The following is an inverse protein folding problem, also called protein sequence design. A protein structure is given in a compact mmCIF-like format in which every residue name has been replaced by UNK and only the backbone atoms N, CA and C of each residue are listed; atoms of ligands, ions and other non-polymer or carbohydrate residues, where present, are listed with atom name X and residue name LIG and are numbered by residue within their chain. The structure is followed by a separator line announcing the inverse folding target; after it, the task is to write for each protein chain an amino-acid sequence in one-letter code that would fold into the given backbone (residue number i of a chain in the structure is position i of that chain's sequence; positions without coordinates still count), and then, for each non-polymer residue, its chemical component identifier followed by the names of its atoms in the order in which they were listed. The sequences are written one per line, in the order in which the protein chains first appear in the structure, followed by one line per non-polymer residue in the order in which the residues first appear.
data_IF_961361800225
#
_entry.id   IF_961361800225
#
_cell.length_a   1.000
_cell.length_b   1.000
_cell.length_c   1.000
_cell.angle_alpha   90.00
_cell.angle_beta   90.00
_cell.angle_gamma   90.00
#
_symmetry.space_group_name_H-M   'P 1'
#
loop_
_entity.id
_entity.type
_entity.pdbx_description
1 polymer ?
#
# COMPACT_ATOMS: atom_id res chain seq x y z
N UNK A 1 -17.30 11.56 -2.96
CA UNK A 1 -17.79 11.07 -2.01
C UNK A 1 -19.59 10.81 -1.87
N UNK A 2 -19.72 9.78 -1.02
CA UNK A 2 -21.14 9.75 -1.16
C UNK A 2 -21.90 9.34 0.32
N UNK A 3 -22.98 10.01 0.92
CA UNK A 3 -23.92 10.09 2.20
C UNK A 3 -24.17 8.95 2.44
N UNK A 4 -23.80 7.75 3.09
CA UNK A 4 -24.53 6.63 3.42
C UNK A 4 -25.97 7.30 3.97
N UNK A 5 -27.17 6.27 4.31
CA UNK A 5 -28.34 6.25 4.95
C UNK A 5 -28.04 6.49 6.46
N UNK A 6 -27.10 6.14 7.24
CA UNK A 6 -26.58 6.04 8.27
C UNK A 6 -25.42 6.81 9.16
N UNK A 7 -25.79 8.40 8.38
CA UNK A 7 -25.01 9.33 8.26
C UNK A 7 -23.45 9.42 7.86
N UNK A 8 -23.24 8.56 7.69
CA UNK A 8 -21.17 7.70 7.84
C UNK A 8 -21.34 8.27 6.08
N UNK A 9 -19.91 8.88 5.93
CA UNK A 9 -19.64 9.61 4.51
C UNK A 9 -18.34 8.29 4.26
N UNK A 10 -18.76 7.73 2.70
CA UNK A 10 -17.87 7.16 1.85
C UNK A 10 -17.20 7.86 0.84
N UNK A 11 -16.08 7.37 0.82
CA UNK A 11 -15.10 7.69 -0.71
C UNK A 11 -15.85 7.31 -1.49
N UNK A 12 -16.03 7.35 -2.71
CA UNK A 12 -16.35 6.72 -3.87
C UNK A 12 -15.59 7.59 -5.23
N UNK A 13 -14.75 6.19 -5.22
CA UNK A 13 -14.08 6.34 -6.35
C UNK A 13 -15.11 6.13 -7.69
N UNK A 14 -14.55 7.40 -8.92
CA UNK A 14 -15.45 6.37 -9.91
C UNK A 14 -14.59 5.46 -10.53
N UNK A 15 -15.40 4.26 -10.50
CA UNK A 15 -14.53 3.31 -11.47
C UNK A 15 -14.99 2.67 -13.17
N UNK A 16 -15.59 3.72 -13.24
CA UNK A 16 -16.52 3.47 -14.28
C UNK A 16 -15.75 3.58 -15.69
N UNK A 17 -14.67 3.85 -16.26
CA UNK A 17 -13.60 4.09 -17.09
C UNK A 17 -13.03 2.43 -16.45
N UNK A 18 -12.62 2.45 -15.08
CA UNK A 18 -11.69 0.94 -14.85
C UNK A 18 -12.29 -0.44 -15.15
N UNK A 19 -13.95 -0.18 -15.08
CA UNK A 19 -14.66 -1.36 -15.17
C UNK A 19 -14.76 -1.46 -16.69
N UNK A 20 -14.37 -0.43 -17.43
CA UNK A 20 -14.61 -1.16 -19.09
C UNK A 20 -12.97 -1.69 -19.94
N UNK A 21 -12.15 -1.16 -18.99
CA UNK A 21 -10.63 -1.66 -19.14
C UNK A 21 -10.43 -2.97 -18.54
N UNK A 22 -10.79 -3.49 -17.24
CA UNK A 22 -11.05 -4.63 -16.69
C UNK A 22 -11.83 -5.94 -17.35
N UNK A 23 -11.34 -7.21 -18.11
CA UNK A 23 -11.91 -7.95 -18.09
C UNK A 23 -13.13 -8.33 -16.94
N UNK A 24 -14.33 -8.63 -17.35
CA UNK A 24 -15.00 -9.43 -16.19
C UNK A 24 -14.53 -10.53 -15.95
N UNK A 25 -13.91 -10.83 -14.90
CA UNK A 25 -13.13 -12.14 -14.56
C UNK A 25 -14.62 -13.07 -13.77
N UNK A 26 -14.72 -13.79 -13.59
CA UNK A 26 -15.57 -14.94 -13.51
C UNK A 26 -15.69 -14.30 -11.64
N UNK A 27 -14.55 -13.91 -10.76
CA UNK A 27 -14.93 -13.73 -9.94
C UNK A 27 -14.49 -12.23 -9.35
N UNK A 28 -15.72 -11.95 -8.78
CA UNK A 28 -15.77 -10.31 -8.38
C UNK A 28 -14.82 -9.66 -7.62
N UNK A 29 -14.32 -8.84 -7.99
CA UNK A 29 -13.32 -7.80 -7.44
C UNK A 29 -13.74 -7.46 -6.59
N UNK A 30 -13.23 -7.60 -4.90
CA UNK A 30 -13.40 -7.06 -3.36
C UNK A 30 -13.33 -5.28 -3.92
N UNK A 31 -14.68 -5.17 -3.55
CA UNK A 31 -14.87 -3.68 -3.28
C UNK A 31 -13.52 -2.95 -2.62
N UNK A 32 -13.00 -1.98 -3.00
CA UNK A 32 -12.26 -1.69 -2.67
C UNK A 32 -12.37 -0.67 -1.27
N UNK A 33 -13.74 0.05 -1.10
CA UNK A 33 -14.07 -0.11 0.26
C UNK A 33 -14.30 -1.09 1.15
N UNK A 34 -14.12 -2.86 0.91
CA UNK A 34 -13.77 -3.77 1.81
C UNK A 34 -12.22 -3.68 2.46
N UNK A 35 -11.81 -3.20 1.14
CA UNK A 35 -10.15 -3.17 1.42
C UNK A 35 -10.12 -2.06 2.12
N UNK A 36 -10.01 -0.71 2.05
CA UNK A 36 -10.01 0.67 2.81
C UNK A 36 -10.64 0.66 4.12
N UNK A 37 -11.95 -0.13 4.27
CA UNK A 37 -12.43 -0.21 5.50
C UNK A 37 -11.53 -1.31 6.33
N UNK A 38 -11.03 -1.98 5.85
CA UNK A 38 -9.93 -3.27 6.81
C UNK A 38 -8.41 -2.68 6.83
N UNK A 39 -8.07 -1.77 6.09
CA UNK A 39 -6.87 -1.19 6.42
C UNK A 39 -6.86 0.24 7.67
N UNK A 40 -7.64 1.09 7.19
CA UNK A 40 -8.22 1.57 8.50
C UNK A 40 -9.11 1.02 9.96
N UNK A 41 -9.23 0.13 9.92
CA UNK A 41 -9.27 -0.75 11.35
C UNK A 41 -7.77 -0.86 12.04
N UNK A 42 -6.93 -1.04 10.84
CA UNK A 42 -5.16 -0.76 11.22
C UNK A 42 -4.32 0.49 11.58
N UNK A 43 -5.34 1.34 11.25
CA UNK A 43 -4.97 2.76 11.53
C UNK A 43 -3.87 2.71 10.45
N UNK A 44 -3.65 2.14 9.31
CA UNK A 44 -2.88 2.50 7.91
C UNK A 44 -2.91 3.76 6.82
N UNK A 45 -4.34 4.16 7.17
CA UNK A 45 -5.15 4.91 6.21
C UNK A 45 -5.80 5.56 6.91
N UNK A 46 -5.82 7.13 6.71
CA UNK A 46 -6.39 8.37 7.66
C UNK A 46 -7.07 9.07 6.09
N UNK A 47 -8.14 9.53 6.90
CA UNK A 47 -8.95 10.55 5.73
C UNK A 47 -8.71 12.12 5.98
N UNK A 48 -8.16 12.40 4.66
CA UNK A 48 -7.66 13.79 3.88
C UNK A 48 -8.58 14.24 3.65
N UNK A 49 -9.08 15.73 4.31
CA UNK A 49 -9.77 16.73 3.27
C UNK A 49 -9.09 17.92 2.21
N UNK A 50 -8.94 17.64 1.18
CA UNK A 50 -8.38 18.61 -0.11
C UNK A 50 -6.67 18.17 0.02
N UNK A 51 -6.40 16.93 -0.41
CA UNK A 51 -4.91 16.60 -0.69
C UNK A 51 -5.06 16.92 -1.90
N UNK A 52 -3.36 17.92 -2.16
CA UNK A 52 -2.68 18.27 -2.97
C UNK A 52 -2.51 17.68 -3.84
N UNK A 53 -1.87 16.24 -3.81
CA UNK A 53 -1.52 15.12 -4.47
C UNK A 53 -2.51 14.09 -4.76
N UNK A 54 -2.86 13.32 -5.84
CA UNK A 54 -3.76 12.23 -5.88
C UNK A 54 -2.92 11.37 -6.65
N UNK A 55 -3.45 9.67 -6.07
CA UNK A 55 -2.46 8.81 -7.30
C UNK A 55 -3.46 7.62 -7.30
N UNK A 56 -3.37 7.05 -7.99
CA UNK A 56 -4.57 5.87 -9.13
C UNK A 56 -4.06 5.18 -8.14
N UNK A 57 -5.23 3.86 -7.25
CA UNK A 57 -5.49 3.00 -7.27
C UNK A 57 -5.49 1.85 -8.05
N UNK A 58 -4.97 0.55 -8.25
CA UNK A 58 -4.96 -0.57 -8.83
C UNK A 58 -5.09 -1.73 -8.22
N UNK A 59 -6.05 -2.59 -8.63
CA UNK A 59 -5.91 -3.90 -7.91
C UNK A 59 -5.63 -4.97 -8.58
N UNK A 60 -4.73 -5.67 -7.76
CA UNK A 60 -3.46 -6.64 -8.16
C UNK A 60 -3.74 -8.12 -7.64
N UNK A 61 -4.33 -8.90 -8.48
CA UNK A 61 -4.17 -10.05 -7.90
C UNK A 61 -3.31 -11.23 -7.45
N UNK A 62 -3.18 -11.51 -6.53
CA UNK A 62 -1.60 -12.53 -6.20
C UNK A 62 -1.92 -14.10 -6.77
N UNK A 63 -0.97 -14.66 -7.01
CA UNK A 63 -0.95 -15.76 -7.20
C UNK A 63 -1.75 -16.95 -5.81
N UNK A 64 -1.64 -16.64 -4.79
CA UNK A 64 -2.61 -17.33 -4.32
C UNK A 64 -4.16 -16.60 -3.96
N UNK A 65 -4.55 -16.30 -5.31
CA UNK A 65 -6.06 -15.46 -5.00
C UNK A 65 -6.75 -14.52 -4.43
N UNK A 66 -5.82 -14.51 -3.33
CA UNK A 66 -6.41 -13.11 -2.40
C UNK A 66 -5.87 -11.54 -3.43
N UNK A 67 -6.67 -10.44 -3.73
CA UNK A 67 -6.43 -9.17 -3.85
C UNK A 67 -5.60 -8.11 -3.04
N UNK A 68 -4.74 -7.17 -3.70
CA UNK A 68 -3.80 -6.02 -3.48
C UNK A 68 -4.38 -5.36 -3.76
N UNK A 69 -4.82 -3.92 -3.17
CA UNK A 69 -4.49 -2.95 -3.29
C UNK A 69 -2.84 -2.45 -3.14
N UNK A 70 -2.98 -1.95 -4.29
CA UNK A 70 -1.49 -1.20 -5.20
C UNK A 70 -2.27 0.22 -5.46
N UNK A 71 -1.15 1.02 -4.56
CA UNK A 71 -1.14 2.53 -5.11
C UNK A 71 0.37 3.19 -6.02
N UNK A 72 -0.03 3.75 -7.13
CA UNK A 72 0.79 4.04 -8.35
C UNK A 72 1.42 5.36 -7.60
N UNK A 73 2.87 4.78 -7.48
CA UNK A 73 3.50 5.81 -6.56
C UNK A 73 4.89 6.65 -7.60
N UNK A 74 4.64 6.38 -9.34
CA UNK A 74 5.17 6.62 -10.17
C UNK A 74 5.81 8.17 -10.03
N UNK A 75 4.76 8.46 -9.63
CA UNK A 75 4.87 10.36 -10.23
C UNK A 75 5.29 10.78 -9.12
N UNK A 76 4.90 10.30 -7.64
CA UNK A 76 5.27 10.90 -6.10
C UNK A 76 7.12 10.45 -6.11
N UNK A 77 7.50 9.46 -6.42
CA UNK A 77 8.96 9.05 -6.87
C UNK A 77 9.55 9.45 -7.03
N UNK A 78 9.27 10.17 -8.52
CA UNK A 78 9.97 11.19 -9.06
C UNK A 78 10.12 12.76 -8.46
N UNK A 79 9.04 12.99 -7.63
CA UNK A 79 9.00 14.45 -7.09
C UNK A 79 10.06 14.04 -5.43
N UNK A 80 10.18 12.89 -5.10
CA UNK A 80 11.02 12.52 -3.93
C UNK A 80 12.30 12.69 -4.23
N UNK A 81 12.98 13.33 -3.62
CA UNK A 81 14.79 13.34 -3.00
C UNK A 81 15.07 11.79 -3.14
N UNK A 82 16.20 11.19 -3.66
CA UNK A 82 16.53 10.23 -3.35
C UNK A 82 17.05 10.01 -1.85
N UNK A 83 17.00 8.80 -0.99
CA UNK A 83 17.92 8.69 0.35
C UNK A 83 18.87 9.22 0.23
N UNK A 84 19.05 9.35 1.29
CA UNK A 84 20.53 10.19 1.42
C UNK A 84 20.89 8.99 2.41
N UNK A 85 20.56 7.53 3.12
CA UNK A 85 20.86 6.56 3.86
C UNK A 85 21.10 5.64 2.45
N UNK A 86 22.36 5.17 2.02
CA UNK A 86 22.46 4.17 1.04
C UNK A 86 22.48 2.49 1.51
N UNK A 87 21.97 1.82 1.45
CA UNK A 87 21.62 0.37 1.81
C UNK A 87 22.89 0.28 1.80
N UNK A 88 23.27 -0.36 3.31
CA UNK A 88 24.63 -1.26 3.01
C UNK A 88 25.21 -2.59 2.14
N UNK A 89 26.48 -2.83 1.51
CA UNK A 89 26.83 -3.63 0.86
C UNK A 89 26.18 -4.98 1.44
N UNK A 90 26.06 -6.23 0.81
CA UNK A 90 25.64 -7.02 1.18
C UNK A 90 27.29 -7.83 2.16
N UNK A 91 28.32 -7.78 1.14
CA UNK A 91 29.36 -8.26 1.72
C UNK A 91 29.78 -7.50 2.93
N UNK A 92 29.30 -6.72 3.07
CA UNK A 92 30.01 -5.70 4.28
C UNK A 92 28.93 -6.08 5.83
N UNK A 93 27.57 -6.46 5.48
CA UNK A 93 27.02 -7.29 6.24
C UNK A 93 27.04 -8.56 6.77
N UNK A 94 27.53 -9.32 5.57
CA UNK A 94 27.84 -10.83 5.61
C UNK A 94 28.96 -11.17 6.55
N UNK A 95 29.77 -10.20 6.28
CA UNK A 95 31.40 -9.97 6.97
C UNK A 95 31.34 -9.46 8.75
N UNK A 96 30.29 -9.09 8.78
CA UNK A 96 29.85 -8.02 9.99
C UNK A 96 29.17 -9.29 10.77
N UNK A 97 28.45 -10.15 10.26
CA UNK A 97 27.55 -11.08 10.75
C UNK A 97 28.73 -12.79 11.48
N UNK A 98 29.77 -12.85 10.13
CA UNK A 98 30.64 -13.56 10.44
C UNK A 98 30.93 -14.57 11.37
N UNK A 99 31.37 -13.26 12.22
CA UNK A 99 32.05 -13.39 13.59
C UNK A 99 31.13 -13.44 14.72
N UNK A 100 29.96 -13.91 14.32
CA UNK A 100 29.29 -14.51 15.80
C UNK A 100 28.85 -15.77 15.46
N UNK A 101 28.73 -16.55 16.64
CA UNK A 101 28.46 -17.55 16.81
C UNK A 101 27.13 -18.01 16.85
N UNK A 102 25.90 -17.54 16.81
CA UNK A 102 24.54 -17.73 16.78
C UNK A 102 24.30 -16.39 16.01
N UNK A 103 23.03 -17.01 14.89
CA UNK A 103 22.21 -16.09 13.84
C UNK A 103 21.19 -15.94 13.87
N UNK A 104 20.19 -14.98 14.07
CA UNK A 104 18.82 -15.09 14.35
C UNK A 104 18.10 -14.27 13.10
N UNK A 105 17.20 -15.27 12.40
CA UNK A 105 16.45 -14.64 11.01
C UNK A 105 15.21 -13.86 11.81
N UNK A 106 15.07 -12.40 11.52
CA UNK A 106 13.90 -11.59 11.83
C UNK A 106 13.11 -11.74 10.46
N UNK A 107 11.88 -11.62 10.28
CA UNK A 107 11.02 -11.40 9.30
C UNK A 107 10.08 -10.30 9.74
N UNK A 108 10.76 -9.40 8.67
CA UNK A 108 9.77 -7.73 8.68
C UNK A 108 8.77 -7.49 7.60
N UNK A 109 7.92 -8.89 7.22
CA UNK A 109 7.38 -8.94 5.81
C UNK A 109 6.49 -7.33 5.87
N UNK A 110 5.50 -6.82 7.65
CA UNK A 110 4.90 -5.53 7.69
C UNK A 110 5.78 -4.28 8.20
N UNK A 111 7.53 -4.04 7.72
CA UNK A 111 8.36 -3.31 8.94
C UNK A 111 7.21 -1.84 8.20
N UNK A 112 6.91 -1.81 6.69
CA UNK A 112 6.93 -0.19 6.02
C UNK A 112 5.50 0.38 6.90
N UNK A 113 4.43 -0.38 6.80
CA UNK A 113 3.45 -0.42 7.80
C UNK A 113 3.63 0.47 9.75
N UNK A 114 4.86 -0.21 10.07
CA UNK A 114 4.73 0.25 11.28
C UNK A 114 5.93 1.66 11.43
N UNK A 115 5.79 2.49 10.46
CA UNK A 115 6.58 3.43 10.12
C UNK A 115 5.97 4.67 10.68
N UNK A 116 5.59 5.62 10.98
CA UNK A 116 4.71 6.51 11.06
C UNK A 116 5.14 7.54 9.68
N UNK A 117 4.24 8.31 9.10
CA UNK A 117 4.48 9.41 8.01
C UNK A 117 4.94 10.00 8.78
N UNK A 118 5.20 11.47 8.01
CA UNK A 118 5.32 12.83 8.88
C UNK A 118 3.74 12.95 8.63
N UNK A 119 3.24 14.33 9.54
CA UNK A 119 2.03 14.53 9.16
C UNK A 119 1.85 15.63 8.10
#
# INVERSE_FOLDING_TARGET
MVKKPNGKWRMCIDYTNLNKACPKDPYPLPSIDQLVDGASGFALLSFRNYPTWLTNVVMVKKPNGKWRMCTDYTDLNKACPKDPYPLPSIDQLVDGASSFALLSFRNVYSGYNQIKMHP
#
